data_IF_314531531911
#
_entry.id   IF_314531531911
#
_cell.length_a   1.000
_cell.length_b   1.000
_cell.length_c   1.000
_cell.angle_alpha   90.00
_cell.angle_beta   90.00
_cell.angle_gamma   90.00
#
_symmetry.space_group_name_H-M   'P 1'
#
loop_
_entity.id
_entity.type
_entity.pdbx_description
1 polymer ?
#
# COMPACT_ATOMS: atom_id res chain seq x y z
N UNK A 1 16.73 -13.73 6.54
CA UNK A 1 16.57 -12.25 6.55
C UNK A 1 16.29 -11.32 7.54
N UNK A 2 17.01 -10.63 7.94
CA UNK A 2 16.47 -9.44 9.22
C UNK A 2 15.52 -8.72 8.23
N UNK A 3 14.68 -8.18 8.93
CA UNK A 3 14.33 -6.89 8.62
C UNK A 3 14.63 -5.46 9.28
N UNK A 4 14.88 -4.87 7.83
CA UNK A 4 15.65 -3.59 8.02
C UNK A 4 15.47 -2.90 7.98
N UNK A 5 13.99 -2.38 7.25
CA UNK A 5 13.13 -1.60 6.72
C UNK A 5 11.60 -1.31 6.37
N UNK A 6 10.93 -0.95 6.91
CA UNK A 6 9.51 -1.19 6.48
C UNK A 6 8.65 0.00 6.10
N UNK A 7 7.93 -0.16 4.87
CA UNK A 7 7.36 0.90 4.16
C UNK A 7 6.22 1.35 4.91
N UNK A 8 5.35 2.04 5.48
CA UNK A 8 4.10 2.50 5.97
C UNK A 8 3.40 3.42 4.59
N UNK A 9 2.57 3.23 3.73
CA UNK A 9 1.86 4.01 2.78
C UNK A 9 0.71 4.39 3.68
N UNK A 10 0.26 5.61 2.82
CA UNK A 10 -1.49 6.21 3.41
C UNK A 10 -1.90 6.79 2.28
N UNK A 11 -2.75 7.31 2.50
CA UNK A 11 -3.38 8.15 0.91
C UNK A 11 -3.24 7.48 -0.28
N UNK A 12 -3.25 6.10 -0.29
CA UNK A 12 -3.15 5.33 -1.79
C UNK A 12 -4.18 5.75 -2.52
N UNK A 13 -5.11 6.02 -1.80
CA UNK A 13 -6.55 7.04 -2.56
C UNK A 13 -6.83 8.15 -1.51
N UNK A 14 -6.79 9.24 -2.35
CA UNK A 14 -6.34 10.74 -1.83
C UNK A 14 -6.70 11.48 -0.93
N UNK A 15 -8.61 10.92 -0.72
CA UNK A 15 -9.61 10.80 -0.01
C UNK A 15 -9.71 10.06 1.14
N UNK A 16 -8.89 9.11 1.30
CA UNK A 16 -8.68 8.62 2.52
C UNK A 16 -8.01 9.21 3.47
N UNK A 17 -8.44 10.44 4.03
CA UNK A 17 -7.77 11.13 5.01
C UNK A 17 -7.28 10.28 6.79
N UNK A 18 -7.85 9.73 6.86
CA UNK A 18 -7.50 9.36 8.33
C UNK A 18 -6.58 8.37 8.63
N UNK A 19 -5.98 7.61 7.49
CA UNK A 19 -4.63 6.94 7.42
C UNK A 19 -3.75 7.94 7.65
N UNK A 20 -3.67 8.74 6.52
CA UNK A 20 -2.48 10.12 5.76
C UNK A 20 -2.87 10.65 7.67
N UNK A 21 -3.41 10.86 8.63
CA UNK A 21 -3.45 11.95 9.63
C UNK A 21 -2.64 10.66 10.31
N UNK A 22 -3.13 9.63 10.78
CA UNK A 22 -2.30 8.65 11.52
C UNK A 22 -0.95 8.45 11.08
N UNK A 23 -0.85 8.52 10.18
CA UNK A 23 1.01 8.39 9.35
C UNK A 23 1.62 9.59 9.94
N UNK A 24 1.01 10.53 9.84
CA UNK A 24 1.74 12.00 10.00
C UNK A 24 2.28 11.87 12.00
N UNK A 25 0.85 11.41 12.79
CA UNK A 25 1.42 11.12 14.33
C UNK A 25 2.91 10.30 14.35
N UNK A 26 2.88 9.30 13.75
CA UNK A 26 4.17 8.34 13.67
C UNK A 26 4.90 8.69 12.75
N UNK A 27 5.56 9.36 12.21
CA UNK A 27 6.19 10.45 11.50
C UNK A 27 7.00 11.15 12.66
N UNK A 28 6.65 11.93 13.61
CA UNK A 28 6.54 12.41 14.75
C UNK A 28 7.41 11.94 15.46
N UNK A 29 8.64 12.94 15.60
CA UNK A 29 10.33 12.63 16.50
C UNK A 29 9.82 11.78 17.63
N UNK A 30 8.77 12.62 18.43
CA UNK A 30 8.45 11.41 19.82
C UNK A 30 7.63 10.30 19.85
N UNK A 31 7.71 10.17 18.35
CA UNK A 31 6.49 8.68 18.21
C UNK A 31 7.19 7.55 17.55
N UNK A 32 9.06 8.37 17.41
CA UNK A 32 9.91 6.81 16.69
C UNK A 32 10.35 6.00 17.79
N UNK A 33 9.98 4.75 16.52
CA UNK A 33 10.09 3.46 17.24
C UNK A 33 12.20 3.68 17.71
N UNK A 34 12.64 3.10 18.58
CA UNK A 34 14.26 2.91 18.64
C UNK A 34 14.50 1.60 18.22
N UNK A 35 14.27 0.73 18.18
CA UNK A 35 14.09 -0.92 17.63
C UNK A 35 15.43 -1.20 16.87
N UNK A 36 16.14 -0.55 16.01
CA UNK A 36 16.80 -1.12 14.73
C UNK A 36 16.21 -0.88 13.39
N UNK A 37 15.24 -1.07 13.38
CA UNK A 37 14.29 -0.97 12.27
C UNK A 37 14.12 0.72 11.71
N UNK A 38 14.22 0.59 10.37
CA UNK A 38 14.06 2.12 9.43
C UNK A 38 12.39 1.65 9.12
N UNK A 39 11.99 2.60 9.18
CA UNK A 39 10.52 3.17 8.92
C UNK A 39 10.09 3.80 7.91
N UNK A 40 10.22 3.79 6.55
CA UNK A 40 9.66 4.71 5.74
C UNK A 40 8.27 5.12 5.74
N UNK A 41 8.12 6.60 5.50
CA UNK A 41 6.01 6.63 5.79
C UNK A 41 5.77 7.72 4.73
N UNK A 42 5.00 7.46 3.96
CA UNK A 42 4.70 7.69 2.84
C UNK A 42 3.38 8.81 2.39
N UNK A 43 2.68 9.14 1.75
CA UNK A 43 1.49 9.15 0.92
C UNK A 43 1.77 8.51 -0.47
N UNK A 44 0.63 7.90 -0.51
CA UNK A 44 0.74 6.86 -1.73
C UNK A 44 0.47 7.65 -2.69
N UNK A 45 -0.28 8.61 -3.07
CA UNK A 45 -1.02 9.53 -4.10
C UNK A 45 -0.92 11.07 -3.80
N UNK A 46 0.15 11.50 -3.46
CA UNK A 46 0.18 12.84 -3.07
C UNK A 46 -0.75 13.77 -3.42
N UNK A 47 -0.86 14.18 -5.30
CA UNK A 47 -1.73 14.73 -5.87
C UNK A 47 -2.98 14.77 -5.74
N UNK A 48 -3.98 13.32 -5.52
CA UNK A 48 -5.32 12.94 -4.88
C UNK A 48 -5.63 13.43 -3.59
N UNK A 49 -4.49 13.24 -2.84
CA UNK A 49 -4.66 13.68 -1.46
C UNK A 49 -4.83 14.93 -1.51
N UNK A 50 -4.01 16.10 -2.23
CA UNK A 50 -4.13 17.59 -1.65
C UNK A 50 -5.42 18.12 -2.63
N UNK A 51 -5.94 17.01 -3.70
CA UNK A 51 -7.54 17.69 -4.35
C UNK A 51 -8.54 16.94 -3.58
N UNK A 52 -8.34 16.06 -2.68
CA UNK A 52 -9.37 15.51 -2.09
C UNK A 52 -9.91 14.33 -2.46
N UNK A 53 -8.93 14.13 -3.41
CA UNK A 53 -10.03 12.90 -4.56
C UNK A 53 -9.54 11.77 -4.40
N UNK A 54 -10.24 10.73 -4.80
CA UNK A 54 -9.94 8.95 -5.00
C UNK A 54 -8.58 8.82 -5.70
N UNK A 55 -8.51 9.39 -7.08
CA UNK A 55 -7.30 9.59 -7.96
C UNK A 55 -7.46 10.76 -8.55
N UNK A 56 -6.07 10.43 -9.67
CA UNK A 56 -6.05 11.85 -10.45
C UNK A 56 -6.82 11.49 -11.77
N UNK A 57 -6.31 10.51 -12.32
CA UNK A 57 -6.22 9.67 -13.85
C UNK A 57 -7.26 8.08 -13.50
N UNK A 58 -6.60 6.75 -12.83
CA UNK A 58 -6.10 6.22 -12.29
C UNK A 58 -6.89 5.85 -11.30
N UNK A 59 -6.90 4.49 -10.73
CA UNK A 59 -6.84 3.89 -9.40
C UNK A 59 -5.53 2.99 -9.35
N UNK A 60 -4.28 3.73 -8.22
CA UNK A 60 -3.01 3.68 -8.17
C UNK A 60 -3.10 2.18 -7.94
N UNK A 61 -3.91 1.51 -6.96
CA UNK A 61 -3.57 -0.09 -6.75
C UNK A 61 -3.70 -0.77 -7.86
N UNK A 62 -4.39 -0.28 -9.15
CA UNK A 62 -4.43 -1.25 -10.71
C UNK A 62 -3.30 -0.52 -11.31
N UNK A 63 -2.29 -0.08 -11.35
CA UNK A 63 -0.88 0.80 -11.27
C UNK A 63 0.01 -0.28 -11.00
N UNK A 64 0.13 -1.20 -10.37
CA UNK A 64 1.09 -1.81 -10.35
C UNK A 64 1.51 -3.04 -11.21
N UNK A 65 0.55 -3.42 -11.98
CA UNK A 65 0.84 -4.49 -12.58
C UNK A 65 1.49 -3.93 -14.02
N UNK A 66 2.76 -5.27 -14.16
CA UNK A 66 3.23 -5.65 -14.85
C UNK A 66 1.98 -5.70 -16.72
N UNK A 67 2.08 -4.29 -17.52
CA UNK A 67 1.25 -4.51 -18.38
C UNK A 67 1.73 -5.13 -19.26
N UNK A 68 1.40 -6.63 -19.39
CA UNK A 68 1.70 -7.43 -20.60
C UNK A 68 0.70 -6.93 -22.09
N UNK A 69 -0.03 -5.84 -21.69
CA UNK A 69 -0.04 -4.70 -23.14
C UNK A 69 0.36 -3.42 -22.92
N UNK A 70 1.05 -3.28 -24.03
CA UNK A 70 2.06 -2.37 -24.07
C UNK A 70 0.61 -1.30 -24.58
N UNK A 71 0.16 -0.63 -23.88
CA UNK A 71 -0.78 0.89 -24.39
C UNK A 71 0.03 1.71 -23.83
N UNK A 72 0.45 2.57 -24.67
CA UNK A 72 1.21 3.95 -24.70
C UNK A 72 0.37 4.84 -23.63
N UNK A 73 -0.82 4.95 -24.06
CA UNK A 73 -1.99 6.00 -23.11
C UNK A 73 -1.87 5.75 -21.88
N UNK A 74 -1.60 4.66 -20.98
CA UNK A 74 -1.22 4.31 -20.10
C UNK A 74 0.28 5.02 -19.17
N UNK A 75 0.98 5.13 -19.90
CA UNK A 75 2.27 5.50 -19.95
C UNK A 75 1.88 7.14 -19.46
N UNK A 76 0.93 7.65 -19.67
CA UNK A 76 1.19 9.34 -19.73
C UNK A 76 0.24 9.54 -17.98
N UNK A 77 -0.43 8.60 -17.56
CA UNK A 77 -1.07 8.43 -16.38
C UNK A 77 -0.50 8.87 -15.21
N UNK A 78 -1.37 9.83 -14.31
CA UNK A 78 -0.02 10.15 -13.04
C UNK A 78 -0.25 8.53 -12.39
N UNK A 79 -0.73 8.29 -11.96
CA UNK A 79 -0.56 6.95 -11.00
C UNK A 79 -0.15 6.12 -11.59
N UNK A 80 0.02 5.80 -12.90
CA UNK A 80 1.47 4.92 -13.37
C UNK A 80 2.65 5.43 -13.18
N UNK A 81 3.10 6.32 -13.53
CA UNK A 81 4.47 7.18 -13.12
C UNK A 81 4.32 7.26 -11.80
N UNK A 82 3.99 7.38 -11.14
CA UNK A 82 3.71 7.04 -9.59
C UNK A 82 3.76 5.77 -9.05
N UNK A 83 3.47 4.50 -9.51
CA UNK A 83 3.52 3.27 -9.38
C UNK A 83 5.05 2.83 -9.52
N UNK A 84 5.26 3.33 -11.04
CA UNK A 84 7.30 3.15 -11.15
C UNK A 84 7.94 3.63 -9.84
N UNK A 85 7.78 5.24 -9.73
CA UNK A 85 8.51 5.64 -8.74
C UNK A 85 8.20 4.87 -7.20
N UNK A 86 7.22 4.30 -6.92
CA UNK A 86 7.43 3.88 -5.78
C UNK A 86 7.91 2.47 -5.64
N UNK A 87 7.97 1.77 -7.27
CA UNK A 87 8.61 0.20 -7.01
C UNK A 87 10.38 0.54 -7.21
N UNK A 88 10.86 1.82 -8.17
CA UNK A 88 11.82 1.86 -8.60
C UNK A 88 13.08 2.60 -6.96
N UNK A 89 11.63 2.94 -6.17
CA UNK A 89 12.37 3.29 -4.54
C UNK A 89 12.47 2.67 -3.95
N UNK A 90 11.35 1.74 -3.56
CA UNK A 90 11.32 0.90 -2.70
C UNK A 90 11.29 -0.58 -2.68
N UNK A 91 10.89 -0.79 -3.93
CA UNK A 91 10.48 -2.45 -4.42
C UNK A 91 11.89 -3.01 -4.36
N UNK A 92 11.72 -4.69 -4.75
CA UNK A 92 13.16 -5.04 -4.30
C UNK A 92 14.28 -5.29 -5.08
N UNK A 93 14.38 -4.80 -5.67
CA UNK A 93 15.80 -4.00 -6.99
C UNK A 93 15.50 -2.67 -6.25
N UNK A 94 15.02 -1.87 -5.86
CA UNK A 94 14.59 -0.66 -5.98
C UNK A 94 16.25 0.26 -4.81
N UNK A 95 16.04 1.67 -4.77
CA UNK A 95 17.28 2.79 -4.39
C UNK A 95 17.24 2.18 -3.04
N UNK A 96 15.59 2.00 -1.73
CA UNK A 96 15.96 1.99 -0.66
C UNK A 96 14.72 0.45 -0.78
N UNK A 97 15.52 -0.56 -0.74
CA UNK A 97 14.42 -1.75 -0.78
C UNK A 97 13.94 -2.00 0.41
N UNK A 98 12.42 -2.31 0.45
CA UNK A 98 11.64 -2.65 1.79
C UNK A 98 11.27 -3.86 1.82
N UNK A 99 11.37 -4.63 3.16
CA UNK A 99 11.78 -6.11 3.35
C UNK A 99 10.03 -6.40 3.47
N UNK A 100 9.07 -5.16 4.53
CA UNK A 100 7.42 -5.28 4.76
C UNK A 100 6.97 -4.00 4.06
N UNK A 101 6.27 -3.88 3.15
CA UNK A 101 5.06 -2.86 2.70
C UNK A 101 4.05 -3.16 3.37
N UNK A 102 3.34 -1.81 4.37
CA UNK A 102 1.78 -2.03 5.16
C UNK A 102 1.02 -1.14 4.13
N UNK A 103 0.30 -0.87 3.41
CA UNK A 103 -0.39 0.21 2.99
C UNK A 103 -2.01 0.35 3.72
N UNK A 104 -2.58 1.46 4.64
CA UNK A 104 -3.36 2.22 5.49
C UNK A 104 -4.30 2.52 4.59
N UNK A 105 -5.64 1.80 4.31
CA UNK A 105 -6.99 2.62 4.33
C UNK A 105 -7.80 2.25 5.07
N UNK A 106 -9.06 3.16 4.31
CA UNK A 106 -10.74 3.25 5.04
C UNK A 106 -11.35 2.60 3.89
N UNK A 107 -12.18 1.81 4.56
CA UNK A 107 -13.25 1.34 3.53
C UNK A 107 -14.95 1.60 3.93
N UNK A 108 -15.61 1.95 2.79
CA UNK A 108 -17.17 2.00 3.48
C UNK A 108 -17.67 0.79 3.06
N UNK A 109 -17.13 -0.85 2.51
CA UNK A 109 -17.58 -1.64 3.01
C UNK A 109 -18.11 -1.83 4.77
N UNK A 110 -18.98 -2.35 4.96
CA UNK A 110 -19.24 -3.52 6.41
C UNK A 110 -18.70 -4.85 6.83
N UNK A 111 -16.89 -4.11 6.48
CA UNK A 111 -16.78 -5.42 6.83
C UNK A 111 -15.89 -5.74 8.46
N UNK A 112 -15.69 -4.34 8.75
CA UNK A 112 -14.97 -4.03 9.91
C UNK A 112 -13.05 -3.56 9.63
N UNK A 113 -12.61 -3.61 10.61
CA UNK A 113 -10.94 -3.57 10.20
C UNK A 113 -10.02 -4.80 10.29
N UNK A 114 -9.23 -4.89 9.13
CA UNK A 114 -9.47 -6.04 8.49
C UNK A 114 -7.79 -6.08 8.14
N UNK A 115 -7.12 -7.21 8.06
CA UNK A 115 -6.07 -7.53 6.68
C UNK A 115 -6.20 -7.88 5.60
N UNK A 116 -5.64 -6.83 4.89
CA UNK A 116 -6.03 -8.29 3.47
C UNK A 116 -4.72 -8.19 2.66
N UNK A 117 -3.70 -9.15 2.62
CA UNK A 117 -2.62 -10.20 1.69
C UNK A 117 -2.67 -9.83 0.59
N UNK A 118 -1.95 -9.42 -0.02
CA UNK A 118 -1.48 -9.65 -1.24
C UNK A 118 -0.15 -10.98 -1.84
N UNK A 119 0.85 -10.95 -0.61
CA UNK A 119 1.91 -11.22 -0.41
C UNK A 119 1.29 -13.17 -0.40
N UNK A 120 2.70 -13.71 -1.17
CA UNK A 120 2.47 -14.99 -0.70
C UNK A 120 3.46 -16.33 -0.34
N UNK A 121 4.79 -15.24 0.08
CA UNK A 121 5.48 -15.70 0.65
C UNK A 121 5.34 -15.85 2.18
N UNK A 122 6.49 -16.82 2.71
CA UNK A 122 6.06 -17.51 4.10
C UNK A 122 6.19 -16.35 4.56
N UNK A 123 7.07 -15.46 4.65
CA UNK A 123 6.81 -14.63 5.63
C UNK A 123 5.92 -13.36 5.62
N UNK A 124 5.31 -13.24 4.13
CA UNK A 124 3.88 -12.47 4.59
C UNK A 124 2.48 -13.02 5.28
N UNK A 125 2.42 -14.92 4.93
CA UNK A 125 1.66 -15.47 5.90
C UNK A 125 2.21 -15.56 7.44
N UNK A 126 3.04 -15.02 7.86
CA UNK A 126 4.01 -15.53 9.04
C UNK A 126 3.54 -13.66 9.76
N UNK A 127 3.89 -12.52 8.99
CA UNK A 127 3.31 -11.13 9.07
C UNK A 127 2.12 -11.30 9.37
N UNK A 128 1.09 -11.54 8.68
CA UNK A 128 -0.11 -11.87 9.00
C UNK A 128 -0.81 -12.08 10.15
N UNK A 129 -0.02 -13.49 10.35
CA UNK A 129 -0.68 -14.29 11.67
C UNK A 129 -0.31 -13.75 13.02
N UNK A 130 0.76 -12.73 13.07
CA UNK A 130 1.48 -12.27 13.73
C UNK A 130 0.41 -11.28 14.30
N UNK A 131 0.17 -10.01 13.37
CA UNK A 131 -0.69 -9.30 13.41
C UNK A 131 -2.39 -9.88 13.65
N UNK A 132 -2.97 -10.75 12.93
CA UNK A 132 -3.95 -11.37 13.88
C UNK A 132 -3.81 -11.82 15.37
N UNK A 133 -3.17 -12.40 15.81
CA UNK A 133 -2.94 -13.11 16.99
C UNK A 133 -3.05 -11.93 17.91
N UNK A 134 -1.92 -10.54 17.65
CA UNK A 134 -1.85 -9.16 18.44
C UNK A 134 -3.34 -8.37 18.65
N UNK A 135 -3.90 -8.38 17.44
CA UNK A 135 -4.84 -7.30 17.18
C UNK A 135 -6.60 -8.12 17.03
N UNK A 136 -6.65 -9.54 16.98
CA UNK A 136 -7.96 -9.94 16.66
C UNK A 136 -8.49 -10.05 15.44
N UNK A 137 -7.67 -9.22 14.48
CA UNK A 137 -8.11 -8.87 13.06
C UNK A 137 -8.30 -9.64 12.24
N UNK A 138 -9.70 -10.38 11.41
CA UNK A 138 -9.80 -10.91 10.09
C UNK A 138 -8.72 -10.86 9.38
N UNK A 139 -8.06 -11.82 8.41
CA UNK A 139 -7.04 -12.32 7.69
C UNK A 139 -8.05 -11.85 6.60
N UNK A 140 -7.83 -11.55 5.14
CA UNK A 140 -8.83 -11.64 3.83
C UNK A 140 -7.29 -11.95 3.00
N UNK A 141 -7.54 -13.39 2.54
CA UNK A 141 -6.05 -13.33 1.71
C UNK A 141 -6.70 -13.17 0.12
N UNK A 142 -6.39 -12.27 -0.71
CA UNK A 142 -6.45 -12.04 -2.23
C UNK A 142 -5.65 -13.49 -3.09
N UNK A 143 -6.85 -14.48 -3.36
CA UNK A 143 -6.07 -15.16 -4.61
C UNK A 143 -7.11 -14.59 -5.89
N UNK A 144 -5.55 -14.27 -7.06
CA UNK A 144 -6.18 -13.54 -8.09
C UNK A 144 -6.29 -14.97 -8.35
N UNK A 145 -7.89 -15.07 -8.68
CA UNK A 145 -8.16 -16.30 -9.71
C UNK A 145 -9.86 -15.81 -10.65
N UNK A 146 -10.44 -14.63 -10.26
CA UNK A 146 -11.58 -14.27 -10.66
C UNK A 146 -11.42 -12.88 -10.91
N UNK A 147 -11.90 -12.32 -11.97
CA UNK A 147 -11.77 -10.89 -11.84
C UNK A 147 -13.31 -11.08 -11.36
N UNK A 148 -13.14 -10.22 -10.77
CA UNK A 148 -13.97 -9.27 -9.53
C UNK A 148 -15.37 -9.02 -10.31
N UNK A 149 -16.81 -9.34 -9.94
CA UNK A 149 -18.17 -9.13 -11.04
C UNK A 149 -17.97 -7.31 -10.74
N UNK A 150 -17.16 -6.50 -10.24
CA UNK A 150 -16.91 -4.85 -10.43
C UNK A 150 -16.11 -4.45 -11.64
N UNK A 151 -15.51 -5.44 -12.23
CA UNK A 151 -14.32 -5.40 -13.48
C UNK A 151 -14.59 -5.55 -14.62
N UNK A 152 -16.15 -5.51 -14.78
CA UNK A 152 -16.97 -6.01 -16.12
C UNK A 152 -18.08 -5.15 -16.34
N UNK A 153 -18.33 -3.81 -15.20
CA UNK A 153 -18.48 -2.92 -15.97
C UNK A 153 -18.07 -1.64 -16.06
#
# INVERSE_FOLDING_TARGET
>A
MTVQRILIVSGTHGNEINPVWAVKQFNRKENRLNNGIEYEYIIGNPAAYEKGCRYIDVDLNRSFKESDNFDQRKNSFYETNRANFLVDEFGIDGSKPCQIAIDLHTTTANMGTSIVMYGRRSKDFCLAALLQNKFGLPIYCLLYTSPSPRDTQ
#
